data_IF_725425513004
#
_entry.id   IF_725425513004
#
_cell.length_a   1.000
_cell.length_b   1.000
_cell.length_c   1.000
_cell.angle_alpha   90.00
_cell.angle_beta   90.00
_cell.angle_gamma   90.00
#
_symmetry.space_group_name_H-M   'P 1'
#
loop_
_entity.id
_entity.type
_entity.pdbx_description
1 polymer ?
#
# COMPACT_ATOMS: atom_id res chain seq x y z
N UNK A 1 -0.23 15.91 -4.06
CA UNK A 1 -0.32 15.19 -3.26
C UNK A 1 0.70 13.97 -3.23
N UNK A 2 1.14 14.13 -1.85
CA UNK A 2 2.33 13.27 -1.18
C UNK A 2 1.82 11.89 -0.23
N UNK A 3 2.25 10.89 -0.47
CA UNK A 3 2.06 9.80 -0.13
C UNK A 3 3.05 9.18 0.53
N UNK A 4 3.12 9.01 1.82
CA UNK A 4 4.48 8.47 2.53
C UNK A 4 4.09 6.74 2.54
N UNK A 5 4.81 5.81 2.34
CA UNK A 5 4.58 4.52 2.58
C UNK A 5 5.86 3.76 3.52
N UNK A 6 5.34 2.95 4.56
CA UNK A 6 6.05 2.10 5.14
C UNK A 6 5.89 0.85 5.17
N UNK A 7 6.87 0.07 5.27
CA UNK A 7 6.49 -1.48 5.28
C UNK A 7 7.01 -1.94 6.63
N UNK A 8 6.61 -2.65 7.39
CA UNK A 8 6.87 -3.93 8.09
C UNK A 8 7.11 -4.78 8.54
N UNK A 9 7.84 -5.48 9.35
CA UNK A 9 8.33 -7.32 9.69
C UNK A 9 8.67 -7.42 8.39
N UNK A 10 8.32 -9.08 7.89
CA UNK A 10 9.04 -9.28 6.41
C UNK A 10 8.49 -8.91 5.50
N UNK A 11 7.58 -7.96 4.94
CA UNK A 11 7.70 -7.39 3.93
C UNK A 11 8.78 -6.29 3.93
N UNK A 12 8.98 -5.70 4.63
CA UNK A 12 10.30 -4.92 4.70
C UNK A 12 11.55 -5.60 4.23
N UNK A 13 11.62 -7.20 4.62
CA UNK A 13 12.56 -7.66 3.93
C UNK A 13 12.69 -8.28 2.80
N UNK A 14 11.08 -9.06 2.48
CA UNK A 14 11.10 -9.17 1.01
C UNK A 14 11.29 -8.18 -0.40
N UNK A 15 10.69 -6.79 0.34
CA UNK A 15 10.57 -5.64 -0.83
C UNK A 15 12.09 -5.22 -0.89
N UNK A 16 12.68 -5.24 0.23
CA UNK A 16 13.84 -4.73 0.38
C UNK A 16 14.26 -3.20 0.44
N UNK A 17 13.52 -2.56 1.30
CA UNK A 17 12.87 -1.08 1.54
C UNK A 17 11.83 -1.32 2.83
N UNK A 18 11.96 -0.29 3.76
CA UNK A 18 11.40 0.22 4.56
C UNK A 18 10.25 1.25 4.56
N UNK A 19 10.75 2.20 3.47
CA UNK A 19 9.80 3.42 3.54
C UNK A 19 9.98 3.69 1.84
N UNK A 20 8.62 4.48 1.51
CA UNK A 20 8.50 4.88 -0.04
C UNK A 20 7.68 6.03 0.08
N UNK A 21 7.99 6.39 -0.87
CA UNK A 21 7.02 8.04 -1.48
C UNK A 21 6.57 7.63 -2.96
N UNK A 22 5.39 8.05 -2.57
CA UNK A 22 4.44 8.44 -4.24
C UNK A 22 4.03 9.98 -4.18
N UNK A 23 4.49 10.59 -5.40
CA UNK A 23 4.27 11.73 -5.84
C UNK A 23 3.40 12.43 -6.65
N UNK A 24 1.93 12.77 -6.60
CA UNK A 24 0.99 13.00 -7.54
C UNK A 24 0.85 14.75 -7.70
N UNK A 25 1.39 15.37 -8.90
CA UNK A 25 1.77 16.80 -9.20
C UNK A 25 -0.11 17.15 -9.19
N UNK A 26 -0.97 16.37 -9.61
CA UNK A 26 -2.41 17.31 -9.82
C UNK A 26 -2.70 17.10 -8.13
N UNK A 27 -3.95 18.46 -8.33
CA UNK A 27 -5.68 18.00 -7.17
C UNK A 27 -6.15 17.19 -7.27
N UNK A 28 -6.15 16.29 -7.94
CA UNK A 28 -7.61 15.05 -8.03
C UNK A 28 -7.43 14.50 -7.28
N UNK A 29 -8.80 13.73 -6.79
CA UNK A 29 -8.65 12.85 -6.18
C UNK A 29 -8.41 11.53 -6.74
N UNK A 30 -7.47 10.72 -6.27
CA UNK A 30 -7.09 9.31 -6.20
C UNK A 30 -7.66 7.86 -6.09
N UNK A 31 -7.98 7.40 -6.81
CA UNK A 31 -8.30 5.82 -5.91
C UNK A 31 -6.93 5.02 -5.29
N UNK A 32 -7.44 4.64 -4.39
CA UNK A 32 -6.55 3.93 -3.84
C UNK A 32 -5.50 2.78 -4.29
N UNK A 33 -6.21 2.56 -5.26
CA UNK A 33 -5.82 1.37 -6.20
C UNK A 33 -4.61 2.19 -7.15
N UNK A 34 -4.87 3.48 -7.35
CA UNK A 34 -3.92 3.86 -8.41
C UNK A 34 -3.10 3.95 -7.63
N UNK A 35 -2.67 4.58 -6.70
CA UNK A 35 -1.77 4.82 -5.81
C UNK A 35 -0.91 3.46 -5.21
N UNK A 36 -1.62 2.68 -5.36
CA UNK A 36 -0.70 1.12 -5.17
C UNK A 36 -0.04 0.98 -6.48
N UNK A 37 -0.60 1.31 -7.63
CA UNK A 37 -0.09 1.34 -8.90
C UNK A 37 0.80 1.51 -9.33
N UNK A 38 0.82 2.59 -8.61
CA UNK A 38 2.34 3.36 -8.82
C UNK A 38 3.21 3.40 -7.89
N UNK A 39 2.86 2.56 -6.66
CA UNK A 39 3.83 1.83 -6.19
C UNK A 39 4.31 0.87 -6.49
N UNK A 40 3.91 -0.05 -7.24
CA UNK A 40 4.28 -0.95 -8.54
C UNK A 40 5.32 -0.42 -9.32
N UNK A 41 4.77 -0.07 -10.07
CA UNK A 41 6.41 0.81 -10.58
C UNK A 41 7.21 1.05 -10.20
N UNK A 42 7.49 1.07 -8.86
CA UNK A 42 8.88 1.75 -8.58
C UNK A 42 9.21 0.21 -7.95
N UNK A 43 8.45 -0.56 -7.39
CA UNK A 43 8.75 -1.68 -6.73
C UNK A 43 8.53 -2.73 -7.16
N UNK A 44 7.79 -2.96 -8.52
CA UNK A 44 8.04 -3.96 -9.29
C UNK A 44 6.52 -5.03 -9.12
N UNK A 45 6.49 -6.38 -9.25
CA UNK A 45 5.44 -7.31 -9.37
C UNK A 45 5.44 -7.98 -8.08
N UNK A 46 6.30 -7.88 -7.66
CA UNK A 46 6.75 -8.36 -5.67
C UNK A 46 5.72 -7.69 -5.01
N UNK A 47 5.69 -6.30 -5.00
CA UNK A 47 5.08 -5.57 -4.24
C UNK A 47 3.07 -5.97 -4.50
N UNK A 48 2.65 -6.09 -5.74
CA UNK A 48 1.68 -6.32 -5.75
C UNK A 48 1.07 -7.57 -5.08
N UNK A 49 2.13 -8.96 -5.61
CA UNK A 49 1.84 -9.98 -5.38
C UNK A 49 2.13 -10.53 -3.58
N UNK A 50 2.25 -9.47 -3.08
CA UNK A 50 2.26 -8.95 -1.52
C UNK A 50 0.98 -8.70 -1.23
N UNK A 51 0.20 -7.41 -1.96
CA UNK A 51 -0.91 -6.88 -1.47
C UNK A 51 -2.28 -7.53 -1.62
N UNK A 52 -1.78 -8.11 -3.27
CA UNK A 52 -3.51 -8.49 -3.86
C UNK A 52 -3.76 -9.76 -3.69
N UNK A 53 -4.59 -10.79 -3.97
CA UNK A 53 -4.83 -12.12 -4.25
C UNK A 53 -5.17 -11.96 -5.99
N UNK A 54 -4.72 -13.48 -6.52
CA UNK A 54 -5.29 -13.30 -7.57
C UNK A 54 -6.31 -13.14 -8.09
N UNK A 55 -7.75 -12.95 -7.19
CA UNK A 55 -8.79 -12.36 -7.48
C UNK A 55 -9.49 -10.75 -7.25
N UNK A 56 -8.17 -10.11 -7.21
CA UNK A 56 -8.24 -8.69 -7.10
C UNK A 56 -8.55 -8.19 -5.74
N UNK A 57 -8.84 -8.67 -4.50
CA UNK A 57 -8.94 -8.51 -3.66
C UNK A 57 -7.18 -8.23 -2.50
N UNK A 58 -7.32 -7.61 -1.40
CA UNK A 58 -6.68 -7.63 -0.75
C UNK A 58 -5.82 -9.01 0.08
N UNK A 59 -5.25 -9.35 0.24
CA UNK A 59 -4.46 -10.39 0.85
C UNK A 59 -4.42 -10.25 2.49
N UNK A 60 -5.76 -10.94 2.74
CA UNK A 60 -6.09 -11.26 4.26
C UNK A 60 -4.97 -11.63 5.06
N UNK A 61 -3.45 -11.72 4.71
CA UNK A 61 -2.19 -11.31 5.89
C UNK A 61 -1.65 -10.32 5.91
N UNK A 62 -2.18 -9.04 5.22
CA UNK A 62 -1.71 -8.02 5.39
C UNK A 62 -2.65 -7.10 5.80
N UNK A 63 -1.99 -6.10 7.09
CA UNK A 63 -3.04 -5.24 7.11
C UNK A 63 -2.92 -3.71 6.24
N UNK A 64 -3.35 -3.34 5.89
CA UNK A 64 -3.45 -1.99 5.34
C UNK A 64 -3.75 -0.64 5.91
N UNK A 65 -3.23 0.20 6.33
CA UNK A 65 -3.89 1.49 7.36
C UNK A 65 -3.32 2.71 6.39
N UNK A 66 -4.26 3.34 6.36
CA UNK A 66 -4.03 4.61 5.44
C UNK A 66 -4.49 5.95 6.93
N UNK A 67 -3.19 6.65 6.98
CA UNK A 67 -3.65 7.73 8.08
C UNK A 67 -4.09 6.79 9.42
N UNK A 68 -3.87 5.74 9.82
CA UNK A 68 -4.55 5.37 11.33
C UNK A 68 -5.71 4.29 11.44
N UNK A 69 -6.05 4.66 9.98
CA UNK A 69 -7.63 3.26 9.65
C UNK A 69 -6.95 2.01 8.82
N UNK A 70 -7.84 1.42 9.03
CA UNK A 70 -7.80 -0.16 8.11
C UNK A 70 -8.31 0.16 7.28
N UNK A 71 -7.76 -0.26 5.79
CA UNK A 71 -8.30 -0.21 4.21
C UNK A 71 -8.88 -1.28 4.04
N UNK A 72 -10.02 -1.67 3.43
CA UNK A 72 -10.67 -2.76 3.43
C UNK A 72 -10.63 -3.17 2.04
N UNK A 73 -10.73 -2.09 1.11
CA UNK A 73 -10.74 -2.51 -0.48
C UNK A 73 -9.85 -1.08 -0.75
N UNK A 74 -9.40 -1.07 -2.19
CA UNK A 74 -8.87 -0.33 -2.76
C UNK A 74 -9.44 0.35 -4.23
N UNK A 75 -11.25 1.03 -3.46
CA UNK A 75 -11.99 1.77 -4.37
C UNK A 75 -12.07 3.27 -3.51
N UNK A 76 -11.49 3.40 -2.20
CA UNK A 76 -11.64 4.82 -1.47
C UNK A 76 -10.73 5.70 -2.47
N UNK A 77 -11.21 7.26 -2.12
CA UNK A 77 -10.21 7.82 -2.82
C UNK A 77 -9.51 8.52 -1.98
N UNK A 78 -8.33 9.23 -2.19
CA UNK A 78 -7.44 10.17 -1.62
C UNK A 78 -7.41 11.50 -2.29
N UNK A 79 -7.72 12.65 -1.50
CA UNK A 79 -6.97 13.84 -2.38
C UNK A 79 -6.10 14.89 -1.16
N UNK A 80 -5.39 14.17 -0.52
CA UNK A 80 -4.67 14.76 0.63
C UNK A 80 -3.32 14.15 0.76
N UNK A 81 -2.03 14.69 1.37
CA UNK A 81 -0.95 14.13 1.64
C UNK A 81 -1.69 13.31 2.90
N UNK A 82 -0.67 11.82 2.10
CA UNK A 82 -1.36 10.75 3.64
C UNK A 82 -0.28 9.75 3.57
N UNK A 83 0.08 8.68 4.86
CA UNK A 83 0.30 8.28 5.07
C UNK A 83 0.17 6.42 4.76
N UNK A 84 0.86 5.89 4.37
CA UNK A 84 0.32 4.22 4.29
C UNK A 84 0.76 3.44 5.39
N UNK A 85 0.68 2.52 5.67
CA UNK A 85 1.28 1.52 6.71
C UNK A 85 1.27 0.65 6.14
N UNK A 86 1.69 -0.93 6.08
CA UNK A 86 1.42 -1.58 5.40
C UNK A 86 2.44 -3.06 6.20
N UNK A 87 1.40 -3.80 7.11
CA UNK A 87 1.36 -4.30 8.32
C UNK A 87 1.25 -6.21 8.34
N UNK A 88 2.32 -6.49 7.97
CA UNK A 88 1.93 -8.36 7.83
C UNK A 88 1.37 -8.70 9.04
N UNK A 89 0.54 -9.87 8.86
CA UNK A 89 0.60 -10.59 10.16
C UNK A 89 0.97 -12.15 10.19
N UNK A 90 1.91 -12.34 11.50
CA UNK A 90 2.82 -13.02 11.56
C UNK A 90 2.56 -14.54 11.33
N UNK A 91 1.11 -14.38 11.53
CA UNK A 91 0.73 -15.69 11.34
C UNK A 91 0.67 -16.80 12.23
N UNK A 92 1.25 -16.65 13.78
CA UNK A 92 1.59 -17.24 14.46
C UNK A 92 0.51 -17.62 15.12
N UNK A 93 -0.74 -17.77 15.07
CA UNK A 93 -1.92 -18.05 15.65
C UNK A 93 -1.68 -17.34 16.25
#
# INVERSE_FOLDING_TARGET
MRVSVKFLGHLRDTLGIEESYVFFADSKPHLFSEILNELANHKGETFLKAVYKPDGSFNPHISIILNGKVVLNDKIKVNKDCSILFIPFTGSG
#
